data_IF_208155629894
#
_entry.id   IF_208155629894
#
_cell.length_a   1.000
_cell.length_b   1.000
_cell.length_c   1.000
_cell.angle_alpha   90.00
_cell.angle_beta   90.00
_cell.angle_gamma   90.00
#
_symmetry.space_group_name_H-M   'P 1'
#
loop_
_entity.id
_entity.type
_entity.pdbx_description
1 polymer ?
#
# COMPACT_ATOMS: atom_id res chain seq x y z
N UNK A 1 -15.44 -20.39 -11.47
CA UNK A 1 -16.18 -19.19 -10.28
C UNK A 1 -16.35 -20.04 -8.63
N UNK A 2 -16.47 -19.36 -8.04
CA UNK A 2 -17.53 -19.81 -6.59
C UNK A 2 -18.16 -18.56 -5.88
N UNK A 3 -19.54 -19.30 -5.75
CA UNK A 3 -20.72 -17.98 -5.72
C UNK A 3 -21.69 -18.96 -4.78
N UNK A 4 -21.72 -18.53 -3.70
CA UNK A 4 -22.72 -19.27 -2.68
C UNK A 4 -23.75 -18.23 -2.18
N UNK A 5 -24.24 -17.05 -2.33
CA UNK A 5 -24.95 -16.05 -1.47
C UNK A 5 -26.39 -16.18 -1.67
N UNK A 6 -26.58 -16.64 -2.14
CA UNK A 6 -28.37 -17.36 -2.83
C UNK A 6 -28.59 -18.64 -1.96
N UNK A 7 -30.09 -19.31 -1.06
CA UNK A 7 -30.27 -20.14 -1.42
C UNK A 7 -30.47 -20.99 -2.34
N UNK A 8 -30.41 -20.82 -3.57
CA UNK A 8 -30.37 -21.71 -4.46
C UNK A 8 -28.93 -22.01 -5.00
N UNK A 9 -28.15 -22.04 -4.11
CA UNK A 9 -26.63 -22.28 -4.43
C UNK A 9 -26.70 -24.20 -5.19
N UNK A 10 -26.08 -24.59 -5.35
CA UNK A 10 -26.06 -25.65 -6.50
C UNK A 10 -25.40 -26.39 -5.08
N UNK A 11 -26.39 -27.76 -4.90
CA UNK A 11 -26.03 -28.51 -3.73
C UNK A 11 -26.29 -27.85 -2.64
N UNK A 12 -26.96 -26.79 -1.97
CA UNK A 12 -26.42 -25.89 -0.89
C UNK A 12 -25.22 -25.72 -0.76
N UNK A 13 -24.07 -25.78 -1.40
CA UNK A 13 -22.94 -25.30 -0.87
C UNK A 13 -21.65 -24.79 -1.87
N UNK A 14 -21.91 -24.13 -3.60
CA UNK A 14 -21.29 -23.67 -4.12
C UNK A 14 -21.53 -23.26 -5.51
N UNK A 15 -22.12 -22.57 -6.43
CA UNK A 15 -21.70 -22.47 -7.78
C UNK A 15 -20.20 -22.47 -8.02
N UNK A 16 -19.69 -23.87 -8.76
CA UNK A 16 -18.36 -23.62 -8.88
C UNK A 16 -18.29 -23.37 -11.18
N UNK A 17 -19.17 -23.73 -11.52
CA UNK A 17 -18.93 -23.90 -13.31
C UNK A 17 -19.92 -22.58 -13.34
N UNK A 18 -21.00 -22.62 -12.99
CA UNK A 18 -22.11 -21.50 -13.16
C UNK A 18 -23.01 -21.87 -12.41
N UNK A 19 -23.53 -20.57 -12.32
CA UNK A 19 -25.17 -19.83 -11.33
C UNK A 19 -26.08 -20.87 -11.53
N UNK A 20 -26.65 -21.50 -10.52
CA UNK A 20 -28.44 -21.90 -10.91
C UNK A 20 -29.01 -20.65 -10.61
N UNK A 21 -28.84 -19.49 -10.97
CA UNK A 21 -29.46 -18.24 -11.33
C UNK A 21 -29.35 -17.93 -12.93
N UNK A 22 -28.39 -18.11 -13.68
CA UNK A 22 -27.71 -18.07 -15.11
C UNK A 22 -26.68 -17.56 -14.67
N UNK A 23 -26.14 -16.83 -13.79
CA UNK A 23 -24.56 -16.31 -13.63
C UNK A 23 -23.29 -17.07 -13.78
N UNK A 24 -22.82 -16.29 -15.10
CA UNK A 24 -21.56 -17.10 -15.77
C UNK A 24 -20.49 -16.85 -14.89
N UNK A 25 -19.57 -17.76 -15.22
CA UNK A 25 -18.34 -17.33 -14.61
C UNK A 25 -17.45 -16.41 -14.58
N UNK A 26 -17.57 -15.53 -15.87
CA UNK A 26 -16.72 -13.96 -16.25
C UNK A 26 -17.53 -12.90 -15.01
N UNK A 27 -18.98 -13.15 -15.49
CA UNK A 27 -20.01 -11.84 -14.65
C UNK A 27 -19.56 -12.28 -13.23
N UNK A 28 -18.95 -13.36 -12.27
CA UNK A 28 -18.93 -13.79 -11.21
C UNK A 28 -17.42 -12.92 -10.79
N UNK A 29 -16.63 -13.47 -11.90
CA UNK A 29 -15.74 -12.82 -11.89
C UNK A 29 -15.24 -11.27 -11.66
N UNK A 30 -16.02 -10.73 -12.50
CA UNK A 30 -16.22 -9.27 -12.53
C UNK A 30 -17.11 -9.16 -11.17
N UNK A 31 -18.22 -9.31 -11.00
CA UNK A 31 -18.32 -8.91 -9.41
C UNK A 31 -17.44 -9.16 -8.20
N UNK A 32 -16.94 -10.56 -8.05
CA UNK A 32 -15.82 -10.56 -7.26
C UNK A 32 -14.67 -9.30 -7.34
N UNK A 33 -14.09 -8.76 -8.50
CA UNK A 33 -13.30 -8.04 -8.49
C UNK A 33 -14.20 -6.68 -8.15
N UNK A 34 -15.30 -6.58 -8.37
CA UNK A 34 -15.63 -4.83 -7.55
C UNK A 34 -16.15 -5.36 -6.25
N UNK A 35 -16.44 -6.56 -5.36
CA UNK A 35 -16.10 -5.98 -4.11
C UNK A 35 -14.57 -6.35 -4.29
N UNK A 36 -13.73 -6.69 -4.26
CA UNK A 36 -12.32 -6.08 -3.76
C UNK A 36 -11.87 -4.97 -4.10
N UNK A 37 -12.38 -4.31 -5.20
CA UNK A 37 -12.16 -2.66 -5.56
C UNK A 37 -12.91 -1.96 -4.13
N UNK A 38 -13.93 -2.37 -3.99
CA UNK A 38 -14.31 -1.69 -2.82
C UNK A 38 -14.24 -1.76 -1.52
N UNK A 39 -13.66 -2.99 -1.02
CA UNK A 39 -12.58 -3.31 0.07
C UNK A 39 -11.29 -2.07 0.09
N UNK A 40 -10.88 -2.08 -1.03
CA UNK A 40 -9.36 -1.46 -1.36
C UNK A 40 -10.12 0.27 -0.86
N UNK A 41 -10.85 0.71 -1.54
CA UNK A 41 -11.63 1.83 -1.48
C UNK A 41 -11.77 2.33 -0.10
N UNK A 42 -12.48 1.03 0.35
CA UNK A 42 -13.44 1.50 1.89
C UNK A 42 -11.99 1.63 3.04
N UNK A 43 -10.47 1.28 2.66
CA UNK A 43 -9.65 1.03 3.34
C UNK A 43 -8.97 2.57 3.42
N UNK A 44 -9.27 3.64 2.14
CA UNK A 44 -8.53 5.04 1.92
C UNK A 44 -9.45 5.80 2.54
N UNK A 45 -11.07 5.46 1.86
CA UNK A 45 -11.68 6.39 2.36
C UNK A 45 -12.07 6.28 4.37
N UNK A 46 -11.79 5.04 4.88
CA UNK A 46 -11.87 4.70 6.31
C UNK A 46 -10.94 5.87 6.93
N UNK A 47 -9.66 5.99 6.87
CA UNK A 47 -8.75 6.68 7.12
C UNK A 47 -8.87 8.31 6.87
N UNK A 48 -9.08 8.81 5.96
CA UNK A 48 -9.58 9.48 5.31
C UNK A 48 -10.97 10.38 6.19
N UNK A 49 -11.91 9.85 7.02
CA UNK A 49 -12.86 9.75 7.89
C UNK A 49 -12.40 10.07 9.39
N UNK A 50 -11.52 9.18 9.54
CA UNK A 50 -11.08 9.24 10.48
C UNK A 50 -10.17 10.76 11.25
N UNK A 51 -9.92 10.96 9.81
CA UNK A 51 -9.55 12.46 9.82
C UNK A 51 -10.49 13.78 9.72
N UNK A 52 -11.70 13.11 9.66
CA UNK A 52 -12.60 13.93 9.22
C UNK A 52 -12.88 14.54 7.77
N UNK A 53 -12.38 13.58 6.88
CA UNK A 53 -12.64 14.16 5.53
C UNK A 53 -13.40 12.75 4.83
N UNK A 54 -14.67 13.53 4.55
CA UNK A 54 -15.42 13.08 3.64
C UNK A 54 -15.88 13.09 1.69
N UNK A 55 -15.94 12.63 1.29
CA UNK A 55 -16.61 12.06 -0.17
C UNK A 55 -18.06 11.73 0.11
N UNK A 56 -18.84 12.64 -1.07
CA UNK A 56 -20.65 12.06 -1.02
C UNK A 56 -20.64 10.87 -2.20
N UNK A 57 -19.66 11.06 -3.15
CA UNK A 57 -19.58 10.28 -4.69
C UNK A 57 -19.02 9.02 -4.58
N UNK A 58 -17.62 8.48 -2.98
CA UNK A 58 -17.32 8.39 -2.82
C UNK A 58 -18.01 7.02 -2.04
N UNK A 59 -18.97 7.63 -1.12
CA UNK A 59 -20.02 7.21 0.00
C UNK A 59 -21.06 6.77 -0.97
N UNK A 60 -21.86 7.44 -1.94
CA UNK A 60 -22.91 6.50 -2.40
C UNK A 60 -22.50 5.46 -3.40
N UNK A 61 -21.31 5.52 -4.16
CA UNK A 61 -21.00 4.17 -4.86
C UNK A 61 -20.68 3.11 -4.03
N UNK A 62 -20.63 2.90 -2.68
CA UNK A 62 -20.68 1.42 -1.88
C UNK A 62 -22.09 1.01 -2.19
N UNK A 63 -23.09 1.71 -2.40
CA UNK A 63 -24.53 1.10 -2.29
C UNK A 63 -24.70 0.50 -3.62
N UNK A 64 -24.31 1.42 -4.96
CA UNK A 64 -24.59 1.43 -6.26
C UNK A 64 -23.77 -0.12 -6.62
N UNK A 65 -22.55 -0.29 -6.42
CA UNK A 65 -21.72 -1.28 -6.60
C UNK A 65 -22.27 -2.58 -5.65
N UNK A 66 -22.51 -2.68 -4.16
CA UNK A 66 -22.92 -3.54 -3.46
C UNK A 66 -24.11 -4.03 -4.32
N UNK A 67 -25.39 -3.58 -4.29
CA UNK A 67 -26.54 -3.58 -4.89
C UNK A 67 -26.75 -4.77 -6.37
N UNK A 68 -25.53 -3.71 -7.30
CA UNK A 68 -25.12 -4.65 -8.57
C UNK A 68 -25.07 -5.74 -8.16
N UNK A 69 -24.28 -6.72 -6.69
CA UNK A 69 -23.66 -7.94 -7.11
C UNK A 69 -24.53 -9.02 -5.85
N UNK A 70 -25.82 -8.43 -5.83
CA UNK A 70 -27.11 -8.97 -5.65
C UNK A 70 -27.40 -10.07 -6.53
N UNK A 71 -28.06 -11.14 -6.32
CA UNK A 71 -28.57 -12.04 -6.78
C UNK A 71 -29.94 -11.94 -7.69
N UNK A 72 -29.65 -11.79 -9.17
CA UNK A 72 -30.46 -11.97 -10.06
C UNK A 72 -30.59 -10.02 -10.05
N UNK A 73 -30.08 -9.21 -9.71
CA UNK A 73 -30.05 -7.91 -10.51
C UNK A 73 -29.56 -7.41 -11.66
N UNK A 74 -27.92 -7.82 -12.28
CA UNK A 74 -27.45 -7.56 -13.09
C UNK A 74 -26.31 -8.96 -13.72
N UNK A 75 -26.87 -9.24 -15.48
CA UNK A 75 -26.18 -10.31 -15.71
C UNK A 75 -25.26 -9.33 -16.95
N UNK A 76 -25.29 -8.26 -17.09
CA UNK A 76 -24.70 -7.31 -18.24
C UNK A 76 -22.89 -7.51 -18.29
N UNK A 77 -22.23 -7.75 -18.78
CA UNK A 77 -21.21 -8.18 -19.08
C UNK A 77 -20.56 -6.36 -19.11
N UNK A 78 -20.78 -5.96 -19.96
CA UNK A 78 -20.35 -4.77 -20.48
C UNK A 78 -20.69 -3.26 -19.15
N UNK A 79 -21.90 -3.66 -18.55
CA UNK A 79 -22.09 -2.92 -17.75
C UNK A 79 -21.05 -3.09 -16.35
N UNK A 80 -21.29 -4.59 -15.98
CA UNK A 80 -20.28 -4.18 -14.83
C UNK A 80 -18.82 -3.85 -15.46
N UNK A 81 -18.24 -4.36 -16.37
CA UNK A 81 -16.82 -3.71 -17.08
C UNK A 81 -16.90 -2.10 -16.64
N UNK A 82 -18.00 -1.45 -17.16
CA UNK A 82 -18.01 0.28 -17.26
C UNK A 82 -17.86 0.08 -15.56
N UNK A 83 -18.65 -0.06 -14.20
CA UNK A 83 -18.46 -0.61 -12.82
C UNK A 83 -17.37 -0.67 -13.00
N UNK A 84 -16.47 -1.84 -13.23
CA UNK A 84 -15.19 -1.25 -12.40
C UNK A 84 -14.36 -0.32 -12.84
N UNK A 85 -14.35 0.30 -13.97
CA UNK A 85 -13.46 1.47 -14.48
C UNK A 85 -13.88 2.89 -13.37
N UNK A 86 -15.18 2.72 -12.90
CA UNK A 86 -15.94 3.73 -12.04
C UNK A 86 -15.34 3.38 -11.05
N UNK A 87 -15.14 2.01 -10.56
CA UNK A 87 -14.65 1.93 -8.96
C UNK A 87 -13.04 2.24 -9.21
N UNK A 88 -12.35 2.12 -10.19
CA UNK A 88 -11.36 2.91 -10.77
C UNK A 88 -11.24 4.40 -10.43
N UNK A 89 -12.23 5.26 -10.73
CA UNK A 89 -12.36 6.99 -10.31
C UNK A 89 -12.52 6.93 -9.59
N UNK A 90 -13.41 6.69 -8.90
CA UNK A 90 -13.72 6.44 -7.12
C UNK A 90 -12.52 6.15 -6.58
N UNK A 91 -11.90 4.92 -6.60
CA UNK A 91 -10.64 4.73 -5.94
C UNK A 91 -9.78 5.98 -6.06
N UNK A 92 -9.63 6.79 -7.04
CA UNK A 92 -8.45 7.74 -7.36
C UNK A 92 -8.87 9.10 -6.61
N UNK A 93 -9.94 9.19 -6.44
CA UNK A 93 -11.12 10.24 -5.16
C UNK A 93 -10.44 9.84 -3.92
N UNK A 94 -10.79 8.39 -3.76
CA UNK A 94 -10.50 8.11 -2.29
C UNK A 94 -9.05 8.56 -1.68
N UNK A 95 -8.16 7.86 -2.37
CA UNK A 95 -6.62 8.32 -2.73
C UNK A 95 -6.32 10.14 -2.26
N UNK A 96 -6.61 10.54 -3.34
CA UNK A 96 -6.79 12.19 -3.09
C UNK A 96 -7.11 12.63 -1.93
N UNK A 97 -8.65 12.02 -1.40
CA UNK A 97 -9.49 12.58 0.09
C UNK A 97 -8.22 11.81 0.95
N UNK A 98 -7.53 10.76 1.07
CA UNK A 98 -7.04 10.43 2.24
C UNK A 98 -5.24 11.22 1.52
N UNK A 99 -4.84 11.50 0.68
CA UNK A 99 -3.78 12.60 0.29
C UNK A 99 -3.95 14.17 1.34
N UNK A 100 -5.12 14.42 1.01
CA UNK A 100 -5.61 15.70 1.19
C UNK A 100 -5.82 16.13 2.90
N UNK A 101 -6.20 14.83 3.32
CA UNK A 101 -6.24 14.62 4.94
C UNK A 101 -4.93 14.66 5.42
N UNK A 102 -4.16 13.41 5.17
CA UNK A 102 -2.51 13.44 5.56
C UNK A 102 -1.94 15.15 5.49
N UNK A 103 -2.24 15.51 4.19
CA UNK A 103 -1.33 17.02 4.10
C UNK A 103 -1.55 17.88 4.97
N UNK A 104 -2.93 18.08 5.11
CA UNK A 104 -3.66 18.71 6.01
C UNK A 104 -3.44 18.32 7.75
N UNK A 105 -3.27 17.30 8.29
CA UNK A 105 -3.02 17.19 9.39
C UNK A 105 -1.05 16.92 9.88
N UNK A 106 -0.90 16.37 9.18
CA UNK A 106 0.98 16.21 9.35
C UNK A 106 1.63 16.97 8.08
N UNK A 107 1.24 17.59 7.48
CA UNK A 107 2.21 18.41 6.63
C UNK A 107 2.61 17.79 5.08
N UNK A 108 3.07 17.93 4.39
CA UNK A 108 3.63 17.35 2.70
C UNK A 108 4.97 16.27 3.44
N UNK A 109 4.86 15.24 2.85
CA UNK A 109 6.14 14.93 3.39
C UNK A 109 7.05 15.31 2.52
N UNK A 110 8.86 15.44 3.42
CA UNK A 110 9.75 15.87 2.82
C UNK A 110 10.65 14.17 2.80
N UNK A 111 11.68 14.44 2.10
CA UNK A 111 12.92 13.29 2.18
C UNK A 111 13.73 12.93 3.21
N UNK A 112 13.15 12.32 3.63
CA UNK A 112 13.74 11.85 5.52
C UNK A 112 14.86 10.54 5.10
N UNK A 113 15.82 10.67 5.76
CA UNK A 113 16.83 9.42 6.12
C UNK A 113 16.16 8.83 7.39
N UNK A 114 16.03 7.76 7.13
CA UNK A 114 15.62 6.59 8.29
C UNK A 114 16.28 5.49 9.04
N UNK A 115 16.70 5.67 9.40
CA UNK A 115 17.36 4.49 10.77
C UNK A 115 16.83 3.48 10.77
N UNK A 116 17.19 1.72 10.43
CA UNK A 116 16.76 0.60 10.40
C UNK A 116 17.08 -0.25 11.48
N UNK A 117 16.27 -0.44 12.70
CA UNK A 117 17.20 -1.06 13.86
C UNK A 117 16.52 -0.80 15.04
N UNK A 118 17.47 -0.91 15.98
CA UNK A 118 16.97 -0.63 17.64
C UNK A 118 17.89 0.91 18.38
N UNK A 119 17.69 1.10 19.42
CA UNK A 119 18.35 2.61 20.10
C UNK A 119 17.82 1.38 21.81
N UNK A 120 18.86 1.81 22.48
CA UNK A 120 18.53 0.97 24.00
C UNK A 120 17.48 2.30 24.60
N UNK A 121 16.64 0.93 25.42
CA UNK A 121 15.53 1.61 26.45
C UNK A 121 14.13 1.12 25.87
N UNK A 122 13.08 1.35 26.44
CA UNK A 122 11.64 0.42 26.27
C UNK A 122 11.64 1.15 24.91
N UNK A 123 10.64 0.00 24.05
CA UNK A 123 9.96 0.17 23.06
C UNK A 123 8.96 -0.07 22.39
N UNK A 124 8.60 0.51 21.53
CA UNK A 124 7.12 0.24 21.60
C UNK A 124 7.33 0.42 19.39
N UNK A 125 7.18 -0.39 18.66
CA UNK A 125 7.02 -0.73 17.48
C UNK A 125 5.36 -1.17 16.96
N UNK A 126 5.25 0.01 16.19
CA UNK A 126 3.64 0.26 15.11
C UNK A 126 3.61 -0.51 14.13
N UNK A 127 2.60 -0.85 13.34
CA UNK A 127 2.57 -1.44 12.24
C UNK A 127 0.83 -1.84 11.90
N UNK A 128 0.92 -1.42 10.62
CA UNK A 128 -0.27 -1.05 9.97
C UNK A 128 -0.02 0.41 9.13
N UNK A 129 -1.38 1.02 8.81
CA UNK A 129 -0.90 2.31 7.60
C UNK A 129 -1.68 3.61 8.91
N UNK A 130 -2.18 3.15 10.23
CA UNK A 130 -2.93 5.05 10.49
C UNK A 130 -2.09 5.89 11.30
N UNK A 131 -2.04 6.73 10.45
CA UNK A 131 -0.89 7.94 11.30
C UNK A 131 -1.63 8.51 11.89
N UNK A 132 -3.06 8.85 12.13
CA UNK A 132 -3.69 9.06 13.28
C UNK A 132 -2.68 8.74 14.91
N UNK A 133 -3.36 7.00 14.52
CA UNK A 133 -3.07 6.45 15.59
C UNK A 133 -1.91 6.38 16.56
N UNK A 134 -0.43 6.37 15.33
CA UNK A 134 0.74 6.85 15.66
C UNK A 134 1.31 8.10 16.21
N UNK A 135 0.45 9.24 15.42
CA UNK A 135 0.30 10.88 16.08
C UNK A 135 0.01 10.65 17.54
N UNK A 136 -0.67 9.90 17.66
CA UNK A 136 -1.63 10.05 19.02
C UNK A 136 -0.85 9.12 20.15
N UNK A 137 -0.30 8.28 19.57
CA UNK A 137 0.59 7.52 20.42
C UNK A 137 1.88 8.40 20.85
N UNK A 138 2.74 9.01 19.48
CA UNK A 138 3.88 9.67 19.88
C UNK A 138 3.33 10.83 21.03
N UNK A 139 2.54 11.51 20.68
CA UNK A 139 1.97 12.33 21.89
C UNK A 139 1.80 12.09 23.30
N UNK A 140 1.53 11.01 23.27
CA UNK A 140 0.69 10.28 24.88
C UNK A 140 2.62 9.39 25.15
N UNK A 141 3.33 9.33 24.69
CA UNK A 141 5.01 8.81 24.94
C UNK A 141 6.01 9.15 25.17
N UNK A 142 5.40 10.78 25.06
CA UNK A 142 6.33 12.44 24.56
C UNK A 142 6.98 12.39 26.52
N UNK A 143 8.26 12.66 26.43
CA UNK A 143 9.04 12.35 28.10
C UNK A 143 8.87 11.36 28.70
N UNK A 144 8.31 10.07 28.45
CA UNK A 144 8.25 8.68 28.75
C UNK A 144 9.57 7.70 28.38
N UNK A 145 10.71 8.56 27.77
CA UNK A 145 12.09 7.33 27.61
C UNK A 145 11.48 6.24 26.55
N UNK A 146 10.31 6.32 25.93
CA UNK A 146 10.31 5.29 25.35
C UNK A 146 10.52 5.23 23.43
N UNK A 147 11.18 4.75 22.71
CA UNK A 147 11.41 4.67 21.66
C UNK A 147 10.17 3.96 20.74
N UNK A 148 9.75 5.25 19.92
CA UNK A 148 9.04 4.80 18.63
C UNK A 148 9.28 4.41 17.29
N UNK A 149 9.48 2.91 17.20
CA UNK A 149 9.35 1.92 16.08
C UNK A 149 8.53 1.99 14.84
N UNK A 150 8.48 2.52 13.27
CA UNK A 150 7.62 2.10 12.58
C UNK A 150 7.73 0.71 11.74
N UNK A 151 7.17 0.08 11.65
CA UNK A 151 6.98 -0.99 10.93
C UNK A 151 6.71 -1.30 9.51
N UNK A 152 7.00 -1.79 8.49
CA UNK A 152 6.17 -2.09 7.33
C UNK A 152 5.60 -0.80 6.38
N UNK A 153 4.33 -0.58 6.42
CA UNK A 153 3.36 0.44 6.14
C UNK A 153 3.48 1.37 6.98
N UNK A 154 4.18 1.46 8.20
CA UNK A 154 4.48 2.55 9.07
C UNK A 154 5.73 3.43 8.38
N UNK A 155 6.45 2.97 7.50
CA UNK A 155 7.85 3.74 7.22
C UNK A 155 7.71 4.84 6.63
N UNK A 156 6.82 5.15 5.82
CA UNK A 156 6.53 6.31 5.38
C UNK A 156 5.98 7.56 6.05
N UNK A 157 5.65 7.33 7.54
CA UNK A 157 5.51 8.01 8.62
C UNK A 157 6.98 9.22 8.74
N UNK A 158 8.10 8.73 8.92
CA UNK A 158 9.01 9.60 8.96
C UNK A 158 9.31 10.96 7.87
N UNK A 159 8.59 10.63 6.80
CA UNK A 159 8.64 11.74 6.00
C UNK A 159 7.70 12.69 6.56
N UNK A 160 6.66 12.63 7.53
CA UNK A 160 5.71 13.88 7.56
C UNK A 160 6.26 14.48 8.81
N UNK A 161 6.26 15.89 8.53
CA UNK A 161 6.81 16.94 9.17
C UNK A 161 5.93 17.08 10.94
N UNK A 162 4.86 16.89 11.10
CA UNK A 162 4.21 16.86 12.17
C UNK A 162 4.39 15.40 12.99
N UNK A 163 4.98 14.24 12.32
CA UNK A 163 5.73 13.04 13.22
C UNK A 163 7.15 12.93 13.24
N UNK A 164 7.68 13.94 12.44
CA UNK A 164 9.28 13.79 12.37
C UNK A 164 9.19 14.75 13.60
N UNK A 165 8.73 15.66 14.16
CA UNK A 165 9.10 16.70 15.43
C UNK A 165 9.16 16.05 16.71
N UNK A 166 9.08 14.80 16.88
CA UNK A 166 9.03 13.90 17.81
C UNK A 166 10.15 12.93 17.72
N UNK A 167 10.99 13.68 18.78
CA UNK A 167 12.44 12.71 18.91
C UNK A 167 13.00 11.60 19.57
N UNK A 168 11.85 11.09 19.81
CA UNK A 168 11.33 9.30 19.89
C UNK A 168 10.98 8.91 19.35
N UNK A 169 10.08 9.18 18.15
CA UNK A 169 9.89 8.50 16.74
C UNK A 169 11.71 8.23 15.92
N UNK A 170 12.13 7.28 16.45
CA UNK A 170 13.69 6.83 16.57
C UNK A 170 14.27 6.43 14.62
N UNK A 171 13.32 5.16 14.87
CA UNK A 171 13.48 5.15 13.43
C UNK A 171 12.56 3.55 12.83
N UNK A 172 12.63 2.60 11.71
CA UNK A 172 12.13 1.80 11.41
C UNK A 172 12.53 0.25 11.84
N UNK A 173 11.68 -0.79 12.30
CA UNK A 173 12.29 -1.67 12.51
C UNK A 173 11.49 -2.93 11.60
N UNK A 174 12.30 -3.86 10.77
CA UNK A 174 12.37 -4.90 10.68
C UNK A 174 12.00 -5.03 9.05
N UNK A 175 10.86 -5.13 8.30
CA UNK A 175 10.67 -5.55 6.90
C UNK A 175 9.43 -5.61 6.41
N UNK A 176 8.51 -6.19 5.23
CA UNK A 176 7.47 -6.28 5.43
C UNK A 176 6.75 -6.97 5.94
N UNK A 177 5.17 -6.82 6.04
CA UNK A 177 4.16 -7.72 7.02
C UNK A 177 4.39 -9.32 7.36
N UNK A 178 4.62 -9.93 6.20
CA UNK A 178 4.87 -11.82 6.11
C UNK A 178 6.01 -11.82 6.82
N UNK A 179 6.78 -11.30 7.49
CA UNK A 179 7.98 -11.51 8.57
C UNK A 179 7.84 -10.79 10.10
N UNK A 180 6.63 -10.36 9.75
CA UNK A 180 6.20 -9.76 11.72
C UNK A 180 6.12 -10.77 12.47
N UNK A 181 6.05 -12.40 12.06
CA UNK A 181 5.75 -13.19 13.35
C UNK A 181 7.13 -13.84 13.88
N UNK A 182 8.25 -13.14 13.01
CA UNK A 182 9.36 -13.23 12.94
C UNK A 182 10.18 -12.25 13.79
N UNK A 183 10.02 -11.26 13.22
CA UNK A 183 10.44 -10.25 13.57
C UNK A 183 9.56 -9.62 14.70
N UNK A 184 8.59 -9.87 15.19
CA UNK A 184 7.79 -9.12 16.33
C UNK A 184 8.40 -10.28 17.45
N UNK A 185 8.64 -11.55 17.61
CA UNK A 185 9.00 -12.95 18.16
C UNK A 185 10.43 -12.06 18.78
N UNK A 186 11.52 -11.64 17.54
CA UNK A 186 12.66 -11.07 18.38
C UNK A 186 12.85 -9.35 18.53
N UNK A 187 11.64 -8.58 18.69
CA UNK A 187 11.50 -7.77 19.16
C UNK A 187 11.07 -7.77 20.90
N UNK A 188 12.21 -7.46 21.86
CA UNK A 188 11.41 -7.35 23.24
C UNK A 188 10.38 -6.27 23.65
N UNK A 189 10.48 -5.47 22.96
CA UNK A 189 9.02 -3.86 23.40
C UNK A 189 7.42 -4.48 22.67
N UNK A 190 6.70 -3.66 23.24
CA UNK A 190 5.57 -3.86 22.82
C UNK A 190 5.02 -3.43 21.13
N UNK A 191 3.87 -4.43 21.09
CA UNK A 191 3.88 -4.19 19.49
C UNK A 191 2.80 -3.50 19.27
N UNK A 192 2.15 -2.53 18.54
CA UNK A 192 0.42 -2.13 18.28
C UNK A 192 0.52 -1.81 16.84
N UNK A 193 -0.85 -2.85 16.30
CA UNK A 193 -0.98 -3.14 14.95
C UNK A 193 -2.69 -2.43 14.91
N UNK A 194 -2.51 -1.15 13.82
CA UNK A 194 -3.08 -0.73 13.28
C UNK A 194 -4.41 -0.25 12.45
N UNK A 195 -3.72 -1.45 11.92
CA UNK A 195 -4.79 -2.51 10.08
C UNK A 195 -4.37 -3.28 9.82
N UNK A 196 -4.66 -3.63 8.80
CA UNK A 196 -3.93 -4.99 7.82
C UNK A 196 -2.02 -3.89 7.69
N UNK A 197 -1.58 -5.69 7.88
CA UNK A 197 -1.46 -6.65 7.50
C UNK A 197 -1.09 -7.23 9.15
N UNK A 198 -1.68 -7.45 10.24
CA UNK A 198 -1.67 -8.35 11.26
C UNK A 198 -1.75 -9.58 11.35
N UNK A 199 -0.64 -10.59 11.97
CA UNK A 199 -0.93 -11.61 11.96
C UNK A 199 -1.00 -12.47 13.06
N UNK A 200 -1.68 -13.90 13.16
CA UNK A 200 -2.34 -14.44 14.27
C UNK A 200 -1.00 -14.76 15.24
N UNK A 201 -0.91 -13.94 16.67
CA UNK A 201 0.84 -13.69 16.89
C UNK A 201 0.92 -15.36 17.67
N UNK A 202 2.45 -15.32 17.72
CA UNK A 202 2.97 -16.61 18.69
C UNK A 202 2.84 -16.45 20.06
N UNK A 203 2.76 -17.03 20.53
CA UNK A 203 2.31 -17.32 22.24
C UNK A 203 3.39 -16.38 22.93
N UNK A 204 4.40 -16.58 22.22
CA UNK A 204 5.90 -15.62 22.95
C UNK A 204 6.34 -14.35 23.14
N UNK A 205 5.05 -13.76 22.12
CA UNK A 205 5.12 -12.24 22.24
C UNK A 205 3.32 -11.38 22.04
N UNK A 206 2.52 -12.85 22.26
CA UNK A 206 1.03 -12.22 22.28
C UNK A 206 0.54 -11.32 23.34
N UNK A 207 1.39 -11.55 24.78
CA UNK A 207 0.71 -10.82 25.60
C UNK A 207 1.58 -9.43 25.57
N UNK A 208 2.30 -8.93 24.51
CA UNK A 208 2.81 -8.02 24.59
C UNK A 208 2.74 -7.30 22.71
N UNK A 209 1.60 -7.90 22.39
CA UNK A 209 0.45 -7.37 20.85
C UNK A 209 -0.48 -6.63 21.47
N UNK A 210 -0.71 -5.23 20.77
CA UNK A 210 -1.88 -4.56 20.70
C UNK A 210 -2.36 -4.86 19.50
N UNK A 211 -3.47 -4.34 19.52
CA UNK A 211 -4.76 -3.89 18.59
C UNK A 211 -5.27 -2.83 18.74
N UNK A 212 -5.50 -1.67 17.65
CA UNK A 212 -6.19 -0.41 18.01
C UNK A 212 -7.54 -0.35 16.35
N UNK A 213 -8.41 0.61 15.92
CA UNK A 213 -9.27 0.76 15.37
C UNK A 213 -10.14 -0.34 14.87
N UNK A 214 -9.71 -0.84 13.21
CA UNK A 214 -10.26 -1.71 12.91
C UNK A 214 -9.95 -3.05 12.77
N UNK A 215 -8.33 -3.17 13.41
CA UNK A 215 -7.39 -4.19 13.43
C UNK A 215 -7.98 -5.15 14.64
N UNK A 216 -8.16 -6.73 14.40
CA UNK A 216 -8.46 -7.38 16.32
C UNK A 216 -7.85 -8.69 15.65
N UNK A 217 -7.46 -9.59 16.55
CA UNK A 217 -6.69 -10.41 16.17
C UNK A 217 -7.15 -11.04 17.98
N UNK A 218 -7.58 -12.38 17.99
CA UNK A 218 -7.72 -13.33 18.80
C UNK A 218 -6.91 -13.30 20.29
N UNK A 219 -7.24 -12.99 21.18
CA UNK A 219 -6.10 -13.25 22.40
C UNK A 219 -5.42 -11.69 22.81
N UNK A 220 -6.00 -11.01 21.90
CA UNK A 220 -4.47 -9.67 21.73
C UNK A 220 -5.39 -8.42 22.83
N UNK A 221 -5.00 -8.08 23.42
CA UNK A 221 -5.84 -6.81 23.93
C UNK A 221 -5.73 -5.44 22.81
N UNK A 222 -7.25 -5.23 22.84
CA UNK A 222 -7.84 -4.21 21.87
C UNK A 222 -7.71 -3.03 22.84
N UNK A 223 -7.24 -1.96 22.15
CA UNK A 223 -6.92 -0.67 22.67
C UNK A 223 -8.25 0.37 21.95
N UNK A 224 -9.55 1.18 22.83
CA UNK A 224 -10.22 1.84 22.66
C UNK A 224 -10.01 3.34 22.49
N UNK A 225 -10.67 4.17 21.75
CA UNK A 225 -10.63 5.68 21.84
C UNK A 225 -9.19 5.93 22.47
N UNK A 226 -8.29 5.63 21.35
CA UNK A 226 -6.75 6.32 21.37
C UNK A 226 -6.24 6.28 22.90
N UNK A 227 -6.95 5.64 23.73
CA UNK A 227 -5.99 5.46 24.95
C UNK A 227 -5.00 4.19 25.21
N UNK A 228 -3.70 4.66 25.10
CA UNK A 228 -2.80 4.09 24.68
C UNK A 228 -2.16 3.75 26.06
N UNK A 229 -2.63 4.12 27.27
CA UNK A 229 -2.27 3.70 28.41
C UNK A 229 -1.57 2.13 29.06
N UNK A 230 -2.48 1.05 28.04
CA UNK A 230 -1.95 -0.21 28.28
C UNK A 230 -0.31 -0.42 27.40
N UNK A 231 -0.61 0.43 26.17
CA UNK A 231 0.44 -0.36 25.56
C UNK A 231 1.39 0.45 26.14
N UNK A 232 1.38 2.00 26.63
CA UNK A 232 2.53 2.11 27.46
C UNK A 232 3.35 2.05 28.39
N UNK A 233 2.76 1.30 29.09
CA UNK A 233 2.85 0.62 30.79
C UNK A 233 3.20 -0.54 30.51
N UNK A 234 2.51 -1.69 29.41
CA UNK A 234 3.86 -2.59 28.97
C UNK A 234 4.55 -2.38 28.39
N UNK A 235 5.34 -1.45 27.43
CA UNK A 235 6.06 -1.26 27.12
C UNK A 235 7.33 -0.69 28.13
N UNK A 236 7.23 -0.08 29.06
CA UNK A 236 7.84 -0.09 30.22
C UNK A 236 8.19 -0.69 31.06
N UNK A 237 7.29 -2.32 31.29
CA UNK A 237 7.49 -3.26 32.06
C UNK A 237 8.45 -4.14 31.34
N UNK A 238 9.00 -4.52 29.91
CA UNK A 238 9.35 -5.04 29.32
C UNK A 238 11.04 -4.83 29.08
N UNK A 239 11.88 -5.49 29.20
CA UNK A 239 13.05 -5.19 29.01
C UNK A 239 13.42 -4.30 28.10
N UNK A 240 14.38 -3.50 28.14
CA UNK A 240 15.07 -2.28 26.79
C UNK A 240 15.74 -3.15 26.20
N UNK A 241 15.37 -2.33 25.18
CA UNK A 241 16.15 -2.59 23.41
C UNK A 241 17.61 -2.31 23.90
N UNK A 242 18.16 -3.21 22.64
CA UNK A 242 19.71 -2.55 23.11
C UNK A 242 19.63 -2.19 21.72
N UNK A 243 21.47 -1.27 21.27
CA UNK A 243 21.38 -1.02 20.50
C UNK A 243 21.74 -1.85 19.26
N UNK A 244 21.00 -1.66 18.05
CA UNK A 244 21.37 -2.05 16.75
C UNK A 244 21.33 -1.72 15.63
N UNK A 245 22.17 -1.54 14.97
CA UNK A 245 22.48 -0.58 13.48
C UNK A 245 21.75 -2.07 12.18
N UNK A 246 20.82 -1.43 11.17
CA UNK A 246 20.56 -2.87 10.11
C UNK A 246 21.32 -2.26 9.20
N UNK A 247 20.20 -0.77 8.79
CA UNK A 247 20.52 -0.59 7.58
C UNK A 247 20.15 0.95 7.29
N UNK A 248 20.27 1.67 6.58
CA UNK A 248 19.63 2.96 6.68
C UNK A 248 18.66 3.13 5.01
N UNK A 249 17.78 3.82 5.11
CA UNK A 249 16.76 3.86 4.07
C UNK A 249 16.28 5.38 3.58
N UNK A 250 15.22 5.49 3.04
CA UNK A 250 14.91 6.96 2.65
C UNK A 250 13.36 6.92 2.17
N UNK A 251 12.39 7.46 2.88
CA UNK A 251 11.14 7.89 2.40
C UNK A 251 10.55 9.48 2.06
N UNK A 252 9.44 9.65 2.09
CA UNK A 252 8.93 11.15 1.75
C UNK A 252 9.13 11.99 0.60
N UNK A 253 9.19 10.90 -0.64
CA UNK A 253 8.90 11.59 -2.00
C UNK A 253 7.64 11.62 -2.29
N UNK A 254 7.16 12.18 -1.72
CA UNK A 254 5.41 12.62 -1.93
C UNK A 254 5.77 13.35 -3.48
N UNK A 255 4.71 13.32 -4.45
CA UNK A 255 4.40 14.16 -4.98
C UNK A 255 4.94 15.94 -5.14
N UNK A 256 4.66 16.11 -3.87
CA UNK A 256 5.25 18.10 -4.16
C UNK A 256 6.50 18.30 -3.76
N UNK A 257 7.29 17.27 -2.99
CA UNK A 257 8.62 16.84 -2.83
C UNK A 257 9.18 16.52 -4.37
N UNK A 258 8.62 15.48 -4.98
CA UNK A 258 9.27 15.21 -6.03
C UNK A 258 8.71 16.41 -7.50
N UNK A 259 8.12 17.11 -7.86
CA UNK A 259 7.21 17.81 -8.50
C UNK A 259 8.29 19.33 -8.02
N UNK A 260 8.67 19.64 -6.70
CA UNK A 260 9.41 20.68 -6.67
C UNK A 260 10.79 20.57 -7.20
N UNK A 261 11.22 19.35 -7.48
CA UNK A 261 12.35 18.78 -8.51
C UNK A 261 12.11 18.30 -9.74
N UNK A 262 10.81 18.87 -10.45
CA UNK A 262 10.73 18.65 -11.70
C UNK A 262 11.50 19.25 -12.43
N UNK A 263 12.29 20.35 -12.67
CA UNK A 263 13.03 20.93 -13.97
C UNK A 263 14.06 20.21 -13.64
N UNK A 264 14.68 19.50 -12.43
CA UNK A 264 15.91 19.28 -12.00
C UNK A 264 15.80 17.83 -13.05
N UNK A 265 15.05 16.98 -12.86
CA UNK A 265 14.35 15.95 -13.31
C UNK A 265 14.18 15.95 -15.01
N UNK A 266 13.69 16.75 -15.01
CA UNK A 266 12.79 16.99 -16.57
C UNK A 266 14.61 17.44 -17.30
N UNK A 267 15.49 18.39 -16.85
CA UNK A 267 16.78 18.60 -17.53
C UNK A 267 17.49 16.93 -17.39
N UNK A 268 17.61 16.63 -16.25
CA UNK A 268 18.44 15.19 -16.62
C UNK A 268 17.81 14.10 -17.44
N UNK A 269 16.47 14.04 -18.03
CA UNK A 269 16.16 13.20 -18.67
C UNK A 269 16.16 13.56 -20.12
N UNK A 270 15.85 15.42 -20.57
CA UNK A 270 16.92 15.76 -21.43
C UNK A 270 18.16 16.07 -22.08
N UNK A 271 18.99 15.57 -20.79
CA UNK A 271 20.19 15.14 -20.94
C UNK A 271 20.71 14.00 -21.31
N UNK A 272 20.05 13.17 -20.92
CA UNK A 272 20.35 11.95 -21.24
C UNK A 272 20.66 11.08 -19.75
N UNK A 273 20.75 11.93 -19.10
CA UNK A 273 21.13 11.56 -17.97
C UNK A 273 20.52 10.31 -17.08
N UNK A 274 19.27 10.60 -16.88
CA UNK A 274 18.02 9.70 -16.74
C UNK A 274 17.37 9.10 -17.86
N UNK A 275 17.95 7.57 -18.84
CA UNK A 275 16.44 7.61 -19.69
C UNK A 275 15.69 6.59 -19.63
N UNK A 276 15.72 6.03 -18.14
CA UNK A 276 14.39 5.80 -17.94
C UNK A 276 13.82 5.77 -16.41
N UNK A 277 12.75 5.33 -16.02
CA UNK A 277 11.92 5.22 -14.69
C UNK A 277 10.95 3.96 -14.89
N UNK A 278 10.86 3.65 -13.49
CA UNK A 278 10.32 2.48 -12.59
C UNK A 278 9.81 2.21 -11.94
N UNK A 279 8.37 2.17 -11.86
CA UNK A 279 7.62 2.35 -10.70
C UNK A 279 7.56 0.31 -10.52
N UNK A 280 8.66 -0.02 -9.58
CA UNK A 280 8.69 -1.17 -8.97
C UNK A 280 7.77 -0.93 -7.43
N UNK A 281 6.98 -1.89 -6.92
CA UNK A 281 6.03 -1.28 -5.64
C UNK A 281 4.69 -2.25 -5.94
N UNK A 282 4.15 -1.97 -4.48
CA UNK A 282 2.80 -2.27 -4.58
C UNK A 282 2.89 -2.98 -3.15
N UNK A 283 2.46 -4.51 -3.22
CA UNK A 283 2.38 -5.53 -1.64
C UNK A 283 3.28 -6.95 -1.98
N UNK A 284 4.01 -6.62 -1.24
CA UNK A 284 4.70 -7.67 -0.69
C UNK A 284 3.94 -9.23 0.11
N UNK A 285 4.45 -10.11 0.03
CA UNK A 285 3.98 -11.36 0.80
C UNK A 285 4.88 -12.48 0.48
N UNK A 286 4.96 -13.47 1.00
CA UNK A 286 5.60 -14.78 1.62
C UNK A 286 5.30 -16.19 0.15
N UNK A 287 4.68 -15.54 -1.20
CA UNK A 287 4.35 -16.90 -2.02
C UNK A 287 5.96 -16.36 -2.99
N UNK A 288 6.82 -17.54 -2.82
CA UNK A 288 8.12 -17.47 -3.89
C UNK A 288 8.03 -16.83 -5.27
N UNK A 289 8.56 -16.77 -5.71
CA UNK A 289 9.55 -15.63 -6.80
C UNK A 289 9.20 -14.14 -6.92
N UNK A 290 8.99 -13.97 -5.64
CA UNK A 290 9.15 -12.38 -5.48
C UNK A 290 10.69 -11.63 -5.04
N UNK A 291 11.06 -12.69 -5.65
CA UNK A 291 13.20 -12.40 -5.24
C UNK A 291 12.85 -12.06 -6.93
N UNK A 292 12.49 -12.06 -7.92
CA UNK A 292 12.21 -11.15 -9.18
C UNK A 292 12.30 -9.66 -9.20
N UNK A 293 11.51 -9.31 -7.83
CA UNK A 293 11.94 -7.88 -7.86
C UNK A 293 12.91 -7.31 -7.61
N UNK A 294 13.83 -7.75 -6.13
CA UNK A 294 15.04 -7.59 -5.83
C UNK A 294 16.24 -7.95 -6.61
N UNK A 295 15.84 -8.98 -7.86
CA UNK A 295 16.59 -9.09 -8.87
C UNK A 295 16.69 -8.33 -9.91
N UNK A 296 15.17 -7.94 -10.16
CA UNK A 296 15.24 -6.79 -11.13
C UNK A 296 15.76 -5.47 -10.77
N UNK A 297 15.19 -4.98 -9.64
CA UNK A 297 15.99 -3.94 -9.18
C UNK A 297 17.64 -3.54 -9.05
N UNK A 298 18.02 -4.95 -9.14
CA UNK A 298 19.45 -5.09 -9.14
C UNK A 298 20.11 -4.96 -9.81
N UNK A 299 19.55 -5.22 -10.87
CA UNK A 299 20.10 -5.54 -12.73
C UNK A 299 19.88 -3.89 -13.48
N UNK A 300 18.99 -2.95 -13.26
CA UNK A 300 18.78 -1.99 -13.56
C UNK A 300 19.99 -1.08 -13.45
N UNK A 301 20.19 -0.48 -15.14
CA UNK A 301 21.10 0.37 -15.57
C UNK A 301 21.68 1.40 -14.73
N UNK A 302 22.67 1.57 -14.73
CA UNK A 302 22.93 2.66 -13.48
C UNK A 302 22.32 4.77 -13.60
N UNK A 303 22.00 4.43 -14.91
CA UNK A 303 21.00 5.82 -15.60
C UNK A 303 19.52 5.89 -15.51
N UNK A 304 19.11 5.01 -14.74
CA UNK A 304 18.03 4.74 -14.27
C UNK A 304 17.00 5.26 -13.07
N UNK A 305 15.56 5.46 -12.59
CA UNK A 305 15.10 5.70 -11.09
C UNK A 305 14.19 4.69 -10.84
N UNK A 306 14.33 4.23 -9.61
CA UNK A 306 12.98 3.80 -9.22
C UNK A 306 12.19 4.47 -8.62
N UNK A 307 11.01 4.27 -8.42
CA UNK A 307 9.77 5.26 -8.22
C UNK A 307 8.89 3.58 -7.20
N UNK A 308 8.79 3.65 -5.96
CA UNK A 308 8.53 2.60 -4.97
C UNK A 308 7.49 3.47 -4.21
N UNK A 309 6.70 2.49 -3.92
CA UNK A 309 5.46 2.84 -2.68
C UNK A 309 5.11 1.52 -2.50
N UNK A 310 4.42 1.49 -1.12
CA UNK A 310 3.76 0.10 -0.65
C UNK A 310 4.75 -0.82 -0.01
N UNK A 311 4.11 -1.68 1.08
CA UNK A 311 5.24 -2.56 1.03
C UNK A 311 6.04 -3.55 0.41
N UNK A 312 5.81 -3.50 -1.01
CA UNK A 312 6.49 -4.11 -1.88
C UNK A 312 8.11 -3.83 -1.83
N UNK A 313 8.33 -1.67 -1.59
CA UNK A 313 9.58 -1.70 -1.58
C UNK A 313 10.54 -2.65 -0.67
N UNK A 314 10.53 -3.51 0.28
CA UNK A 314 11.32 -3.72 1.03
C UNK A 314 11.95 -5.08 0.47
N UNK A 315 11.79 -5.67 -0.89
CA UNK A 315 12.36 -6.06 -1.68
C UNK A 315 13.39 -5.74 -1.97
N UNK A 316 13.88 -4.24 -2.22
CA UNK A 316 15.07 -3.51 -2.60
C UNK A 316 15.25 -2.08 -1.62
N UNK A 317 14.45 -1.64 -0.98
CA UNK A 317 14.55 -0.40 -0.25
C UNK A 317 15.97 0.06 0.55
N UNK A 318 16.81 -0.87 0.87
CA UNK A 318 17.89 -0.96 1.42
C UNK A 318 18.99 -1.33 0.91
N UNK A 319 18.94 -1.39 -0.21
CA UNK A 319 19.82 -1.38 -1.54
C UNK A 319 20.61 -0.10 -1.29
N UNK A 320 22.03 0.04 -1.40
CA UNK A 320 22.30 2.20 -2.49
C UNK A 320 22.21 0.98 -3.43
N UNK A 321 21.04 1.69 -4.65
CA UNK A 321 21.63 1.94 -6.15
C UNK A 321 21.97 3.36 -6.24
N UNK A 322 22.66 4.35 -5.08
CA UNK A 322 23.51 5.50 -5.59
C UNK A 322 22.45 6.52 -6.08
N UNK A 323 22.66 7.82 -6.71
CA UNK A 323 22.34 8.94 -7.24
C UNK A 323 23.02 9.39 -8.92
N UNK A 324 21.57 10.02 -9.21
CA UNK A 324 22.39 10.45 -10.29
C UNK A 324 22.06 12.28 -10.62
N UNK A 325 23.38 12.83 -10.54
CA UNK A 325 23.19 14.09 -10.27
C UNK A 325 23.11 14.71 -9.05
N UNK A 326 22.56 13.86 -7.99
CA UNK A 326 21.77 14.11 -6.51
C UNK A 326 20.65 13.78 -6.49
N UNK A 327 20.14 12.88 -7.30
CA UNK A 327 18.55 12.29 -7.52
C UNK A 327 18.78 11.28 -6.72
N UNK A 328 18.46 10.81 -6.05
CA UNK A 328 18.31 9.32 -5.44
C UNK A 328 17.55 7.95 -6.31
N UNK A 329 18.41 6.95 -6.65
CA UNK A 329 17.79 6.21 -7.87
C UNK A 329 16.58 5.43 -7.01
N UNK A 330 16.16 5.81 -5.70
CA UNK A 330 15.34 4.96 -5.27
C UNK A 330 14.04 6.46 -4.68
N UNK A 331 13.20 6.27 -5.16
CA UNK A 331 11.99 7.45 -4.99
C UNK A 331 11.08 6.34 -3.93
N UNK A 332 10.99 6.76 -2.80
CA UNK A 332 10.46 6.03 -2.22
C UNK A 332 8.57 6.78 -1.55
N UNK A 333 7.56 6.94 -2.60
CA UNK A 333 6.61 7.85 -2.33
C UNK A 333 5.71 7.68 -1.43
N UNK A 334 5.56 6.82 -0.46
CA UNK A 334 5.12 6.16 0.68
C UNK A 334 4.05 4.91 0.73
N UNK A 335 3.15 5.02 1.13
CA UNK A 335 1.83 4.15 1.43
C UNK A 335 1.56 3.26 0.43
N UNK A 336 0.96 2.37 0.01
CA UNK A 336 0.36 2.38 -1.16
C UNK A 336 -0.77 2.93 -1.59
N UNK A 337 -1.32 3.82 -0.75
CA UNK A 337 -2.32 5.35 -0.79
C UNK A 337 -1.33 6.06 -2.01
N UNK A 338 -0.30 6.15 -1.75
CA UNK A 338 0.69 7.28 -1.86
C UNK A 338 0.87 6.59 -3.78
N UNK A 339 0.24 5.58 -4.40
CA UNK A 339 -0.13 5.33 -5.96
C UNK A 339 -0.58 6.85 -6.47
N UNK A 340 -1.36 7.74 -5.42
CA UNK A 340 -1.94 8.97 -6.05
C UNK A 340 -1.00 9.99 -5.84
N UNK A 341 0.54 9.70 -5.64
CA UNK A 341 1.69 10.82 -5.72
C UNK A 341 1.87 9.69 -6.93
N UNK A 342 2.50 8.93 -7.13
CA UNK A 342 2.57 8.12 -8.29
C UNK A 342 2.24 8.58 -9.82
N UNK A 343 0.74 8.61 -9.57
CA UNK A 343 -0.37 9.09 -10.75
C UNK A 343 -0.11 10.84 -11.54
N UNK A 344 0.25 11.53 -9.94
CA UNK A 344 0.27 12.92 -9.95
C UNK A 344 1.73 13.14 -10.65
N UNK A 345 2.90 12.59 -10.20
CA UNK A 345 4.22 12.71 -11.06
C UNK A 345 4.28 12.71 -12.39
N UNK A 346 3.60 11.13 -12.81
CA UNK A 346 3.65 10.74 -14.33
C UNK A 346 3.15 11.90 -15.13
N UNK A 347 1.65 12.73 -14.63
CA UNK A 347 0.80 13.25 -15.46
C UNK A 347 1.40 14.48 -15.78
N UNK A 348 2.20 15.09 -14.49
CA UNK A 348 3.12 16.20 -14.51
C UNK A 348 4.03 16.16 -15.70
N UNK A 349 4.78 14.92 -15.69
CA UNK A 349 5.90 14.48 -16.88
C UNK A 349 5.18 15.01 -17.80
N UNK A 350 4.06 13.63 -18.09
CA UNK A 350 3.91 13.64 -19.51
C UNK A 350 3.26 15.02 -20.23
N UNK A 351 2.73 15.99 -19.14
CA UNK A 351 2.85 17.25 -19.49
C UNK A 351 3.88 18.01 -19.70
N UNK A 352 5.12 17.58 -19.33
CA UNK A 352 5.86 18.38 -19.69
C UNK A 352 6.75 18.33 -20.65
N UNK A 353 6.87 16.82 -20.97
CA UNK A 353 7.62 16.58 -22.38
C UNK A 353 6.47 16.85 -23.44
N UNK A 354 5.46 16.82 -23.21
CA UNK A 354 4.03 17.34 -24.57
C UNK A 354 3.83 15.84 -24.95
N UNK A 355 3.37 14.90 -23.96
CA UNK A 355 3.00 13.55 -24.87
C UNK A 355 1.88 12.91 -23.59
N UNK A 356 1.66 11.32 -24.31
CA UNK A 356 0.92 11.19 -22.83
C UNK A 356 1.07 10.39 -21.77
N UNK A 357 0.89 9.85 -21.06
CA UNK A 357 1.47 9.24 -19.90
C UNK A 357 2.13 7.63 -20.39
N UNK A 358 1.68 6.75 -21.24
CA UNK A 358 1.96 5.82 -21.97
C UNK A 358 3.65 6.14 -22.83
N UNK A 359 3.11 7.07 -23.08
CA UNK A 359 4.92 7.79 -24.13
C UNK A 359 6.00 8.16 -23.34
N UNK A 360 6.02 8.11 -21.91
CA UNK A 360 6.74 8.42 -21.05
C UNK A 360 8.21 6.92 -21.12
N UNK A 361 9.26 7.65 -20.80
CA UNK A 361 10.06 6.57 -20.53
C UNK A 361 9.91 5.48 -19.36
N UNK A 362 8.70 5.23 -19.14
CA UNK A 362 8.51 4.69 -17.60
C UNK A 362 7.79 3.34 -18.14
N UNK A 363 8.42 2.42 -17.03
CA UNK A 363 8.19 0.90 -16.98
C UNK A 363 7.21 0.75 -15.81
N UNK A 364 5.47 -0.23 -15.49
CA UNK A 364 5.26 -0.24 -14.30
C UNK A 364 5.06 -1.91 -14.52
N UNK A 365 6.02 -2.06 -13.14
CA UNK A 365 6.19 -3.62 -12.54
C UNK A 365 5.18 -3.76 -11.07
N UNK A 366 4.49 -4.09 -11.46
CA UNK A 366 3.96 -3.89 -10.07
C UNK A 366 3.35 -5.72 -9.13
N UNK A 367 3.68 -5.49 -7.81
CA UNK A 367 3.47 -6.81 -7.30
C UNK A 367 2.42 -6.52 -6.11
N UNK A 368 1.56 -7.87 -6.15
CA UNK A 368 0.25 -7.10 -5.79
C UNK A 368 -0.27 -8.44 -4.61
N UNK A 369 -1.28 -8.27 -3.55
CA UNK A 369 -1.54 -9.24 -2.46
C UNK A 369 -2.55 -9.60 -2.19
N UNK A 370 -2.72 -8.34 -1.49
CA UNK A 370 -4.85 -8.04 -1.49
C UNK A 370 -5.40 -6.69 -1.78
N UNK A 371 -6.48 -6.58 -1.48
CA UNK A 371 -7.39 -5.17 -1.83
C UNK A 371 -7.39 -3.91 -2.37
N UNK A 372 -6.24 -3.67 -1.49
CA UNK A 372 -5.83 -2.29 -1.89
C UNK A 372 -5.43 -2.25 -3.54
N UNK A 373 -4.62 -3.19 -3.76
CA UNK A 373 -3.42 -3.18 -4.84
C UNK A 373 -4.57 -3.22 -6.15
N UNK A 374 -5.61 -4.21 -5.74
CA UNK A 374 -6.77 -4.29 -6.71
C UNK A 374 -7.53 -3.05 -6.99
N UNK A 375 -7.19 -2.20 -6.05
CA UNK A 375 -8.14 -0.74 -6.39
C UNK A 375 -7.39 0.42 -7.07
N UNK A 376 -6.25 0.04 -6.57
CA UNK A 376 -4.84 0.97 -7.60
C UNK A 376 -4.94 0.68 -9.06
N UNK A 377 -4.92 -1.07 -9.38
CA UNK A 377 -4.72 -1.22 -10.51
C UNK A 377 -5.99 -1.00 -11.32
N UNK A 378 -6.90 -1.38 -10.94
CA UNK A 378 -8.43 -0.11 -11.42
C UNK A 378 -8.14 1.12 -11.68
N UNK A 379 -7.76 1.81 -10.74
CA UNK A 379 -7.26 2.98 -11.04
C UNK A 379 -6.48 3.25 -12.57
N UNK A 380 -5.34 2.96 -12.02
CA UNK A 380 -4.56 2.44 -13.64
C UNK A 380 -5.55 2.68 -14.89
N UNK A 381 -6.14 1.54 -14.34
CA UNK A 381 -6.74 0.93 -16.07
C UNK A 381 -7.87 2.32 -16.47
N UNK A 382 -8.56 2.80 -15.13
CA UNK A 382 -9.28 4.32 -15.35
C UNK A 382 -8.93 5.26 -15.93
N UNK A 383 -7.74 5.17 -15.76
CA UNK A 383 -6.61 6.56 -16.37
C UNK A 383 -5.85 6.01 -17.73
N UNK A 384 -6.64 5.12 -17.96
CA UNK A 384 -5.75 4.26 -19.58
C UNK A 384 -4.07 4.03 -19.44
N UNK A 385 -3.81 3.89 -18.32
CA UNK A 385 -2.47 2.91 -18.13
C UNK A 385 -2.13 1.79 -19.02
N UNK A 386 -1.27 1.94 -19.87
CA UNK A 386 -1.22 0.58 -20.47
C UNK A 386 0.21 -0.60 -20.04
N UNK A 387 0.85 -1.46 -20.54
CA UNK A 387 1.86 -2.05 -20.02
C UNK A 387 2.46 -2.60 -19.15
N UNK A 388 1.82 -2.66 -18.19
CA UNK A 388 1.44 -2.95 -16.74
C UNK A 388 2.16 -4.38 -16.59
N UNK A 389 3.40 -4.87 -15.84
CA UNK A 389 3.59 -6.00 -15.49
C UNK A 389 3.84 -6.32 -13.81
N UNK A 390 1.95 -7.37 -13.89
CA UNK A 390 2.05 -7.99 -12.90
C UNK A 390 2.33 -9.26 -11.94
N UNK A 391 2.76 -9.09 -10.98
CA UNK A 391 3.10 -10.36 -10.12
C UNK A 391 2.75 -10.45 -9.05
N UNK A 392 3.84 -11.41 -8.09
CA UNK A 392 3.98 -12.88 -8.91
C UNK A 392 3.35 -13.44 -9.13
N UNK A 393 1.85 -13.72 -9.34
CA UNK A 393 0.98 -14.45 -10.34
C UNK A 393 -0.26 -13.67 -10.60
N UNK A 394 -0.89 -13.68 -11.43
CA UNK A 394 -2.22 -12.96 -11.90
C UNK A 394 -2.75 -13.48 -10.68
N UNK A 395 -4.49 -12.92 -10.79
CA UNK A 395 -5.42 -12.67 -9.93
C UNK A 395 -6.01 -14.03 -10.32
N UNK A 396 -6.49 -14.67 -9.15
CA UNK A 396 -6.78 -16.16 -8.98
C UNK A 396 -8.93 -16.29 -9.72
N UNK A 397 -8.70 -14.78 -9.44
CA UNK A 397 -10.55 -14.50 -9.17
C UNK A 397 -10.68 -13.41 -10.30
N UNK A 398 -9.90 -13.73 -11.23
CA UNK A 398 -10.08 -13.21 -13.33
C UNK A 398 -9.92 -14.36 -13.71
N UNK A 399 -10.99 -14.50 -14.74
CA UNK A 399 -11.08 -15.54 -16.09
C UNK A 399 -10.15 -15.25 -16.88
N UNK A 400 -10.54 -16.57 -17.45
CA UNK A 400 -9.33 -16.49 -19.01
C UNK A 400 -9.77 -15.21 -19.90
N UNK A 401 -11.30 -15.32 -20.33
CA UNK A 401 -12.03 -14.34 -20.73
C UNK A 401 -11.58 -12.74 -20.30
N UNK A 402 -12.43 -12.78 -19.13
CA UNK A 402 -11.92 -11.22 -18.80
C UNK A 402 -9.71 -10.70 -18.36
N UNK A 403 -9.27 -11.76 -18.43
CA UNK A 403 -7.91 -11.33 -18.16
C UNK A 403 -7.69 -11.10 -19.97
N UNK A 404 -8.07 -11.70 -20.93
CA UNK A 404 -8.12 -11.25 -22.53
C UNK A 404 -8.42 -10.26 -22.81
N UNK A 405 -9.50 -9.47 -22.34
CA UNK A 405 -10.43 -8.20 -22.29
C UNK A 405 -8.88 -7.37 -21.85
N UNK A 406 -8.49 -7.79 -20.75
CA UNK A 406 -7.53 -6.30 -19.65
C UNK A 406 -6.53 -6.65 -20.85
N UNK A 407 -5.67 -7.97 -21.48
CA UNK A 407 -4.80 -7.71 -22.15
C UNK A 407 -4.59 -6.97 -23.87
N UNK A 408 -6.24 -7.19 -24.15
CA UNK A 408 -6.48 -6.87 -25.56
C UNK A 408 -6.79 -5.20 -25.35
N UNK A 409 -7.13 -4.65 -24.32
CA UNK A 409 -6.84 -3.24 -24.16
C UNK A 409 -6.14 -2.38 -23.26
N UNK A 410 -5.24 -3.08 -22.44
CA UNK A 410 -4.35 -2.09 -21.33
C UNK A 410 -2.96 -2.74 -21.34
N UNK A 411 -2.88 -4.07 -22.28
CA UNK A 411 -1.70 -4.90 -22.36
C UNK A 411 -1.25 -4.95 -21.14
N UNK A 412 -1.57 -5.80 -20.39
CA UNK A 412 -1.19 -6.38 -19.10
C UNK A 412 -0.41 -7.58 -19.24
N UNK A 413 0.88 -7.45 -18.14
CA UNK A 413 1.17 -8.97 -18.42
C UNK A 413 1.84 -9.40 -17.22
N UNK A 414 1.78 -11.06 -17.01
CA UNK A 414 2.48 -11.32 -15.84
C UNK A 414 4.06 -11.17 -16.30
N UNK A 415 4.45 -11.10 -14.77
CA UNK A 415 6.15 -11.11 -14.93
C UNK A 415 6.74 -12.15 -15.27
N UNK A 416 7.74 -12.31 -15.55
CA UNK A 416 8.56 -13.76 -16.31
C UNK A 416 9.89 -13.68 -15.52
N UNK A 417 11.35 -13.41 -16.62
CA UNK A 417 12.42 -13.54 -15.61
C UNK A 417 12.54 -11.76 -15.70
N UNK A 418 13.04 -11.40 -14.38
CA UNK A 418 13.98 -9.99 -14.23
C UNK A 418 14.95 -9.73 -15.71
#
# INVERSE_FOLDING_TARGET
MFCYQCEQTLGGTGCTKAGVCGKNEDIASLQDTLIFALKGIAAYSYHARELGFRDEEVDAFFSEALFTTLTNVNFDLENHVALLMKAGAINLKAMELLDKAHVARFGAPEPTKVEVGTKPGPGIVVTGHDLLDLYELLKQTEGKGINIYTHGEMLPAHGYPALKKFPHLVGNYGTAWQNQRQEFDAFPGAILGTTNCVLIPKASYRDRMFTCGIARLPGVTHVRDRDFTPVIEKALSLPALTEQHVATTTTGFHHQAVLSLADKVIDAVKAGKIRHFFVVGGCDGSKPGRNYYTELVNQLPKDTVVLTLGCGKFRFNYMDLGEIDGIPRILDMGQCNNAYSAVQVALALAKAFDCDVNDLPLSLILSWFEQKAVAVLLTLFHLGIKNIRLGPSLPAFITPNVLKVLQDNYNIQPITTP
#
